data_IF_233472887427
#
_entry.id   IF_233472887427
#
_cell.length_a   1.000
_cell.length_b   1.000
_cell.length_c   1.000
_cell.angle_alpha   90.00
_cell.angle_beta   90.00
_cell.angle_gamma   90.00
#
_symmetry.space_group_name_H-M   'P 1'
#
loop_
_entity.id
_entity.type
_entity.pdbx_description
1 polymer ?
#
# COMPACT_ATOMS: atom_id res chain seq x y z
N UNK A 1 -1.19 0.17 -3.72
CA UNK A 1 -1.47 0.45 -2.32
C UNK A 1 -0.19 -0.33 -1.70
N UNK A 2 0.41 0.37 -1.08
CA UNK A 2 1.81 -0.05 -0.11
C UNK A 2 0.94 -1.28 0.74
N UNK A 3 0.28 -1.73 1.64
CA UNK A 3 -0.65 -2.55 2.93
C UNK A 3 -0.77 -3.61 1.75
N UNK A 4 -1.20 -3.48 0.23
CA UNK A 4 -1.25 -4.98 -0.58
C UNK A 4 -0.03 -5.07 -1.00
N UNK A 5 0.43 -4.37 -0.69
CA UNK A 5 2.38 -4.86 -1.44
C UNK A 5 2.60 -5.48 -0.75
N UNK A 6 2.61 -4.91 0.77
CA UNK A 6 3.36 -5.96 1.67
C UNK A 6 2.18 -6.75 2.36
N UNK A 7 1.16 -7.12 2.16
CA UNK A 7 0.61 -7.88 2.28
C UNK A 7 0.91 -9.22 1.42
N UNK A 8 1.40 -9.07 0.27
CA UNK A 8 1.71 -10.13 -0.76
C UNK A 8 2.96 -10.66 -0.44
N UNK A 9 4.12 -9.75 -0.02
CA UNK A 9 5.39 -9.68 0.00
C UNK A 9 5.69 -9.97 1.93
N UNK A 10 5.07 -9.49 2.66
CA UNK A 10 5.52 -9.67 4.12
C UNK A 10 6.65 -8.28 4.97
N UNK A 11 7.34 -8.65 4.08
CA UNK A 11 8.81 -7.23 4.78
C UNK A 11 9.60 -7.08 3.30
N UNK A 12 9.63 -6.41 2.86
CA UNK A 12 9.80 -5.42 1.92
C UNK A 12 11.32 -4.19 2.29
N UNK A 13 12.46 -4.10 1.59
CA UNK A 13 13.22 -3.26 1.60
C UNK A 13 12.39 -1.66 1.10
N UNK A 14 13.12 -0.56 1.20
CA UNK A 14 12.45 0.90 0.98
C UNK A 14 13.01 1.07 -0.72
N UNK A 15 13.92 0.79 -1.20
CA UNK A 15 14.30 0.15 -2.72
C UNK A 15 12.89 -0.52 -3.42
N UNK A 16 12.87 -1.60 -2.91
CA UNK A 16 11.31 -2.62 -3.41
C UNK A 16 9.96 -1.65 -3.47
N UNK A 17 10.13 -1.02 -2.30
CA UNK A 17 8.52 -0.52 -2.44
C UNK A 17 8.48 0.92 -2.81
N UNK A 18 9.17 1.71 -3.37
CA UNK A 18 9.83 2.77 -4.09
C UNK A 18 9.59 1.71 -5.48
N UNK A 19 9.89 1.12 -6.45
CA UNK A 19 9.48 0.61 -7.54
C UNK A 19 8.15 -0.37 -7.48
N UNK A 20 7.64 -0.44 -6.30
CA UNK A 20 6.44 -1.58 -6.73
C UNK A 20 5.49 -0.02 -6.43
N UNK A 21 4.93 0.68 -5.81
CA UNK A 21 4.49 1.94 -5.59
C UNK A 21 4.05 2.98 -6.75
N UNK A 22 5.34 2.92 -7.52
CA UNK A 22 5.61 4.36 -8.63
C UNK A 22 6.14 3.64 -9.76
N UNK A 23 5.92 2.51 -10.40
CA UNK A 23 6.38 1.66 -12.11
C UNK A 23 6.35 3.69 -12.86
N UNK A 24 7.77 4.58 -12.79
CA UNK A 24 7.88 5.18 -13.34
C UNK A 24 7.55 6.45 -13.59
N UNK A 25 6.67 6.75 -11.80
CA UNK A 25 6.62 8.23 -11.87
C UNK A 25 7.64 8.38 -10.78
N UNK A 26 9.05 9.27 -10.54
CA UNK A 26 9.53 10.01 -9.10
C UNK A 26 8.74 11.09 -8.43
N UNK A 27 7.53 10.40 -7.92
CA UNK A 27 7.24 10.85 -7.10
C UNK A 27 8.64 11.53 -5.97
N UNK A 28 8.50 13.14 -5.65
CA UNK A 28 9.40 13.81 -5.35
C UNK A 28 9.46 12.65 -3.72
N UNK A 29 10.80 12.55 -3.42
CA UNK A 29 10.77 11.27 -2.40
C UNK A 29 10.15 11.35 -1.07
N UNK A 30 9.82 12.64 -0.61
CA UNK A 30 9.17 13.08 0.45
C UNK A 30 7.66 12.55 0.69
N UNK A 31 6.99 12.07 -0.63
CA UNK A 31 5.71 11.44 -0.25
C UNK A 31 5.58 10.37 -0.12
N UNK A 32 6.62 9.33 -0.22
CA UNK A 32 6.64 7.99 0.12
C UNK A 32 6.94 7.57 1.64
N UNK A 33 7.94 8.67 1.94
CA UNK A 33 8.06 8.86 3.10
C UNK A 33 7.49 9.40 4.44
N UNK A 34 6.62 10.02 3.98
CA UNK A 34 5.68 10.55 4.73
C UNK A 34 4.31 9.30 4.76
N UNK A 35 3.61 8.88 3.78
CA UNK A 35 2.71 7.70 3.68
C UNK A 35 3.83 6.75 4.65
N UNK A 36 4.95 6.18 4.56
CA UNK A 36 5.63 5.13 5.32
C UNK A 36 5.06 5.99 6.90
N UNK A 37 5.75 7.24 7.35
CA UNK A 37 5.39 7.62 8.59
C UNK A 37 4.67 7.84 9.24
N UNK A 38 3.15 7.56 8.38
CA UNK A 38 1.93 7.65 8.92
C UNK A 38 1.20 6.19 8.69
N UNK A 39 1.53 5.28 8.79
CA UNK A 39 1.47 4.02 8.23
C UNK A 39 2.12 3.35 9.66
N UNK A 40 3.31 3.80 10.44
CA UNK A 40 4.15 3.37 10.94
C UNK A 40 3.28 4.33 12.35
N UNK A 41 3.17 5.72 12.29
CA UNK A 41 2.26 5.91 13.65
C UNK A 41 1.22 5.39 14.20
N UNK A 42 0.20 4.71 12.76
CA UNK A 42 -1.00 4.49 13.07
C UNK A 42 -0.91 3.02 13.02
N UNK A 43 0.14 2.30 13.51
CA UNK A 43 0.82 0.96 13.35
C UNK A 43 0.16 -0.01 12.14
N UNK A 44 0.55 0.08 11.48
CA UNK A 44 -0.49 -1.08 9.76
C UNK A 44 1.10 -1.02 9.26
N UNK A 45 2.01 -0.98 9.69
CA UNK A 45 3.27 -1.47 9.44
C UNK A 45 4.90 -1.30 10.36
N UNK A 46 5.11 -1.88 10.83
CA UNK A 46 6.61 -1.57 11.42
C UNK A 46 7.69 -1.47 10.68
N UNK A 47 9.06 -0.52 10.50
CA UNK A 47 10.40 -0.55 10.73
C UNK A 47 11.10 -1.40 11.04
N UNK A 48 11.78 -2.61 10.79
CA UNK A 48 12.69 -3.04 11.39
C UNK A 48 14.07 -2.07 11.84
N UNK A 49 14.24 -1.97 13.19
CA UNK A 49 15.10 -1.24 13.75
C UNK A 49 17.06 -1.99 13.32
N UNK A 50 17.37 -1.05 13.08
CA UNK A 50 19.14 -1.76 12.87
C UNK A 50 19.35 -2.34 11.33
N UNK A 51 18.14 -2.36 10.39
CA UNK A 51 18.36 -2.83 9.08
C UNK A 51 18.95 -2.39 8.46
N UNK A 52 19.60 -2.29 7.65
CA UNK A 52 20.42 -1.11 6.60
C UNK A 52 20.01 -2.30 4.76
N UNK A 53 19.57 -2.07 4.02
CA UNK A 53 18.60 -0.75 3.79
C UNK A 53 17.17 -0.82 4.80
N UNK A 54 16.57 0.74 5.04
CA UNK A 54 15.45 0.27 5.82
C UNK A 54 14.22 -0.67 5.20
N UNK A 55 13.72 -1.10 5.98
CA UNK A 55 13.15 -2.36 6.31
C UNK A 55 12.12 -2.57 6.90
N UNK A 56 10.87 -3.05 6.37
CA UNK A 56 9.34 -2.79 6.71
C UNK A 56 8.79 -3.72 6.36
N UNK A 57 7.79 -4.22 7.44
CA UNK A 57 6.82 -5.28 7.25
C UNK A 57 5.87 -5.13 8.05
N UNK A 58 4.41 -5.47 7.56
CA UNK A 58 2.95 -5.22 7.97
C UNK A 58 2.73 -6.46 8.89
N UNK A 59 1.67 -5.44 9.61
CA UNK A 59 1.53 -5.98 11.07
C UNK A 59 0.14 -6.69 10.68
N UNK A 60 -0.95 -7.22 12.10
CA UNK A 60 -2.16 -7.60 11.97
C UNK A 60 -2.89 -6.62 11.47
N UNK A 61 -2.65 -5.42 12.19
CA UNK A 61 -3.73 -4.38 12.04
C UNK A 61 -3.40 -3.82 10.25
N UNK A 62 -2.41 -4.00 9.97
CA UNK A 62 -2.21 -3.67 8.49
C UNK A 62 -2.68 -4.52 7.15
N UNK A 63 -2.65 -5.70 7.48
CA UNK A 63 -3.73 -6.79 7.15
C UNK A 63 -4.90 -6.75 7.10
N UNK A 64 -5.65 -6.36 8.51
CA UNK A 64 -6.59 -6.29 8.68
C UNK A 64 -7.38 -4.95 7.31
N UNK A 65 -6.80 -4.43 7.76
CA UNK A 65 -7.40 -2.96 6.72
C UNK A 65 -7.20 -2.71 5.00
N UNK A 66 -5.38 -3.77 5.07
CA UNK A 66 -5.52 -3.64 3.72
C UNK A 66 -6.61 -4.70 2.89
N UNK A 67 -6.95 -5.61 3.57
CA UNK A 67 -8.36 -6.35 3.07
C UNK A 67 -9.66 -5.68 3.41
N UNK A 68 -9.52 -4.79 4.15
CA UNK A 68 -11.26 -3.83 3.96
C UNK A 68 -11.05 -3.04 3.03
N UNK A 69 -9.83 -2.65 2.43
CA UNK A 69 -9.42 -1.20 1.87
C UNK A 69 -9.90 -2.27 0.18
N UNK A 70 -9.28 -3.29 0.35
CA UNK A 70 -9.84 -3.90 -1.23
C UNK A 70 -11.39 -4.32 -1.31
N UNK A 71 -11.78 -4.98 -0.17
CA UNK A 71 -13.25 -5.20 -0.47
C UNK A 71 -14.35 -4.20 -0.51
N UNK A 72 -13.66 -2.65 0.08
CA UNK A 72 -14.47 -1.79 -0.57
C UNK A 72 -14.11 -1.38 -1.81
N UNK A 73 -13.05 -1.69 -2.38
CA UNK A 73 -13.01 -1.21 -3.58
C UNK A 73 -13.96 -1.81 -4.60
N UNK A 74 -14.21 -3.26 -4.28
CA UNK A 74 -14.75 -4.43 -4.88
C UNK A 74 -16.61 -4.10 -4.94
N UNK A 75 -17.27 -3.34 -3.60
CA UNK A 75 -18.42 -3.39 -3.47
C UNK A 75 -18.29 -2.20 -4.08
N UNK A 76 -17.58 -1.03 -4.25
CA UNK A 76 -17.83 0.29 -4.93
C UNK A 76 -18.12 -0.09 -6.55
N UNK A 77 -17.16 -1.00 -7.11
CA UNK A 77 -17.16 -1.58 -8.36
C UNK A 77 -18.34 -2.26 -8.77
N UNK A 78 -18.79 -2.95 -7.53
CA UNK A 78 -19.86 -3.98 -8.16
C UNK A 78 -21.56 -2.81 -8.17
N UNK A 79 -21.73 -1.83 -7.36
CA UNK A 79 -22.31 -0.78 -6.96
C UNK A 79 -22.29 0.25 -8.64
N UNK A 80 -21.39 0.27 -8.70
CA UNK A 80 -21.47 0.94 -10.03
C UNK A 80 -22.11 0.59 -11.14
N UNK A 81 -23.47 1.69 -11.91
CA UNK A 81 -24.05 1.35 -13.05
C UNK A 81 -23.52 0.80 -14.21
N UNK A 82 -24.69 0.09 -15.08
CA UNK A 82 -24.35 -1.12 -15.99
C UNK A 82 -23.74 0.08 -17.10
N UNK A 83 -24.28 1.45 -17.57
CA UNK A 83 -24.03 2.29 -18.24
C UNK A 83 -22.78 3.11 -17.98
N UNK A 84 -22.29 3.16 -16.91
CA UNK A 84 -20.66 3.60 -16.21
C UNK A 84 -19.67 2.80 -16.73
N UNK A 85 -20.13 1.27 -16.82
CA UNK A 85 -19.26 -0.04 -17.16
C UNK A 85 -18.66 -0.10 -18.30
N UNK A 86 -19.82 0.48 -19.20
CA UNK A 86 -19.41 0.57 -20.47
C UNK A 86 -18.81 1.99 -21.37
N UNK A 87 -19.09 2.99 -20.70
CA UNK A 87 -18.33 4.03 -21.16
C UNK A 87 -16.69 3.87 -21.02
N UNK A 88 -16.05 2.85 -20.38
CA UNK A 88 -14.78 3.22 -20.35
C UNK A 88 -13.76 1.26 -21.21
N UNK A 89 -15.10 1.00 -21.34
CA UNK A 89 -13.84 -0.20 -22.42
C UNK A 89 -14.61 -0.15 -24.08
#
# INVERSE_FOLDING_TARGET
MILNTLIKHETLIIGDLVKMVNPGILSEDNHLQYLLDELIQSGHIDMLDGIIPCTYTITDKGIKEGKRLTQEVQDANNRRPSWLKKAYN
#
